data_IF_513946331134
#
_entry.id   IF_513946331134
#
_cell.length_a   1.000
_cell.length_b   1.000
_cell.length_c   1.000
_cell.angle_alpha   90.00
_cell.angle_beta   90.00
_cell.angle_gamma   90.00
#
_symmetry.space_group_name_H-M   'P 1'
#
loop_
_entity.id
_entity.type
_entity.pdbx_description
1 polymer ?
#
# COMPACT_ATOMS: atom_id res chain seq x y z
N UNK A 1 20.37 -31.26 29.75
CA UNK A 1 21.06 -32.14 28.32
C UNK A 1 19.92 -31.03 27.71
N UNK A 2 20.86 -30.81 26.10
CA UNK A 2 19.90 -30.05 25.20
C UNK A 2 19.57 -31.06 24.06
N UNK A 3 18.22 -30.92 24.29
CA UNK A 3 18.03 -32.28 23.37
C UNK A 3 18.41 -31.50 21.77
N UNK A 4 18.94 -31.76 20.98
CA UNK A 4 19.25 -31.35 19.67
C UNK A 4 17.90 -31.81 18.63
N UNK A 5 16.67 -30.61 18.10
CA UNK A 5 15.91 -30.65 17.53
C UNK A 5 16.34 -31.66 16.08
N UNK A 6 15.33 -32.69 16.12
CA UNK A 6 15.78 -32.64 14.75
C UNK A 6 14.87 -32.26 13.63
N UNK A 7 16.21 -31.67 12.83
CA UNK A 7 15.77 -30.44 11.64
C UNK A 7 15.68 -31.07 10.72
N UNK A 8 15.86 -32.42 9.98
CA UNK A 8 16.34 -33.05 9.36
C UNK A 8 14.48 -33.19 8.23
N UNK A 9 13.18 -33.30 9.40
CA UNK A 9 11.92 -33.57 8.73
C UNK A 9 11.68 -32.07 8.13
N UNK A 10 12.35 -31.08 8.39
CA UNK A 10 11.96 -29.89 7.46
C UNK A 10 12.68 -29.48 6.30
N UNK A 11 13.44 -30.82 5.99
CA UNK A 11 14.30 -30.11 4.56
C UNK A 11 13.46 -31.00 3.40
N UNK A 12 13.39 -29.76 2.45
CA UNK A 12 12.21 -30.13 1.26
C UNK A 12 13.14 -30.38 0.06
N UNK A 13 12.94 -31.95 -0.49
CA UNK A 13 13.66 -32.34 -1.58
C UNK A 13 12.69 -31.86 -3.36
N UNK A 14 13.08 -31.12 -3.80
CA UNK A 14 13.18 -30.85 -5.18
C UNK A 14 13.70 -31.95 -6.26
N UNK A 15 12.73 -32.39 -6.72
CA UNK A 15 13.73 -33.81 -7.96
C UNK A 15 12.67 -33.78 -9.20
N UNK A 16 13.26 -33.89 -10.52
CA UNK A 16 12.40 -33.50 -11.67
C UNK A 16 11.36 -34.01 -11.95
N UNK A 17 10.56 -34.86 -11.36
CA UNK A 17 9.02 -35.31 -11.46
C UNK A 17 8.45 -34.39 -10.31
N UNK A 18 8.55 -33.50 -9.40
CA UNK A 18 8.07 -32.57 -8.84
C UNK A 18 8.60 -31.03 -8.81
N UNK A 19 9.57 -30.31 -9.13
CA UNK A 19 10.53 -29.06 -9.52
C UNK A 19 9.19 -28.06 -9.96
N UNK A 20 8.68 -29.07 -10.87
CA UNK A 20 7.62 -27.88 -11.76
C UNK A 20 6.07 -28.35 -10.93
N UNK A 21 5.75 -28.94 -10.14
CA UNK A 21 4.87 -29.30 -9.17
C UNK A 21 4.35 -27.98 -8.52
N UNK A 22 5.66 -26.76 -7.68
CA UNK A 22 5.33 -25.72 -6.86
C UNK A 22 4.89 -24.73 -7.16
N UNK A 23 3.41 -24.62 -7.08
CA UNK A 23 2.33 -23.71 -7.39
C UNK A 23 2.03 -23.05 -6.32
N UNK A 24 2.20 -21.16 -6.34
CA UNK A 24 2.12 -20.55 -4.94
C UNK A 24 0.60 -20.63 -5.06
N UNK A 25 0.55 -20.60 -3.69
CA UNK A 25 -0.89 -20.31 -3.29
C UNK A 25 -1.52 -19.21 -4.01
N UNK A 26 -2.67 -19.27 -5.16
CA UNK A 26 -3.03 -17.88 -5.26
C UNK A 26 -3.79 -17.08 -4.40
N UNK A 27 -3.66 -15.85 -4.26
CA UNK A 27 -4.23 -14.67 -3.34
C UNK A 27 -5.93 -14.45 -3.12
N UNK A 28 -6.57 -15.02 -2.43
CA UNK A 28 -7.66 -15.68 -2.81
C UNK A 28 -8.31 -13.73 -3.20
N UNK A 29 -9.87 -13.98 -3.55
CA UNK A 29 -10.71 -13.01 -3.64
C UNK A 29 -11.28 -13.07 -2.27
N UNK A 30 -10.90 -11.58 -1.86
CA UNK A 30 -11.21 -10.70 -1.00
C UNK A 30 -12.28 -9.74 -1.49
N UNK A 31 -13.40 -9.28 -0.30
CA UNK A 31 -14.20 -7.76 -0.63
C UNK A 31 -13.69 -7.21 0.45
N UNK A 32 -13.55 -6.10 0.44
CA UNK A 32 -13.41 -5.37 1.85
C UNK A 32 -14.65 -4.25 1.94
N UNK A 33 -15.75 -4.86 2.41
CA UNK A 33 -17.23 -4.34 2.72
C UNK A 33 -16.95 -3.31 3.76
N UNK A 34 -16.49 -4.29 4.84
CA UNK A 34 -16.91 -3.80 6.05
C UNK A 34 -15.92 -2.79 6.56
N UNK A 35 -14.04 -2.62 6.00
CA UNK A 35 -13.44 -1.75 6.31
C UNK A 35 -14.42 -0.53 5.44
N UNK A 36 -14.65 -0.87 3.95
CA UNK A 36 -15.46 0.21 3.48
C UNK A 36 -16.90 0.76 4.11
N UNK A 37 -17.32 0.44 4.41
CA UNK A 37 -18.34 0.73 5.42
C UNK A 37 -18.24 1.45 6.98
N UNK A 38 -17.48 1.31 7.80
CA UNK A 38 -16.25 1.73 8.39
C UNK A 38 -15.75 2.90 8.06
N UNK A 39 -15.15 3.18 6.73
CA UNK A 39 -14.23 4.23 6.30
C UNK A 39 -15.49 5.38 5.78
N UNK A 40 -16.81 5.23 5.48
CA UNK A 40 -17.93 5.65 5.56
C UNK A 40 -18.62 6.55 6.60
N UNK A 41 -18.71 5.70 7.86
CA UNK A 41 -19.55 6.02 8.67
C UNK A 41 -19.53 7.53 9.46
N UNK A 42 -20.95 7.90 9.39
CA UNK A 42 -21.10 9.34 9.60
C UNK A 42 -20.46 9.72 11.07
N UNK A 43 -19.46 10.74 11.19
CA UNK A 43 -19.03 11.30 11.90
C UNK A 43 -17.93 10.91 12.39
N UNK A 44 -17.83 9.56 11.71
CA UNK A 44 -15.72 9.61 12.07
C UNK A 44 -14.94 9.98 11.52
N UNK A 45 -13.95 10.52 12.60
CA UNK A 45 -12.67 11.52 12.33
C UNK A 45 -11.69 11.16 11.48
N UNK A 46 -10.55 12.01 10.69
CA UNK A 46 -9.97 11.33 9.98
C UNK A 46 -8.90 9.83 10.70
N UNK A 47 -9.25 9.05 9.98
CA UNK A 47 -8.34 7.67 10.25
C UNK A 47 -7.87 6.70 8.96
N UNK A 48 -7.60 5.98 9.06
CA UNK A 48 -6.26 5.19 8.69
C UNK A 48 -6.59 3.33 9.02
N UNK A 49 -7.30 2.94 7.65
CA UNK A 49 -8.15 1.58 7.74
C UNK A 49 -7.35 0.62 6.96
N UNK A 50 -6.74 -0.60 7.21
CA UNK A 50 -5.79 -1.28 6.60
C UNK A 50 -7.04 -2.22 5.93
N UNK A 51 -6.91 -2.87 4.73
CA UNK A 51 -7.22 -3.66 3.74
C UNK A 51 -6.64 -4.95 3.91
N UNK A 52 -6.80 -5.92 5.65
CA UNK A 52 -6.34 -6.99 6.33
C UNK A 52 -6.85 -8.11 5.56
N UNK A 53 -5.52 -8.89 4.96
CA UNK A 53 -6.50 -10.55 4.54
C UNK A 53 -5.34 -11.50 5.25
N UNK A 54 -4.44 -11.14 6.10
CA UNK A 54 -3.12 -11.95 6.27
C UNK A 54 -3.73 -13.48 6.95
N UNK A 55 -4.90 -13.35 7.36
CA UNK A 55 -5.50 -14.51 7.94
C UNK A 55 -5.75 -15.52 6.98
N UNK A 56 -6.25 -15.15 5.25
CA UNK A 56 -6.23 -15.78 4.42
C UNK A 56 -4.93 -16.51 3.84
N UNK A 57 -3.37 -15.53 4.45
CA UNK A 57 -2.41 -15.71 3.34
C UNK A 57 -1.36 -16.53 3.95
N UNK A 58 -1.76 -16.60 5.61
CA UNK A 58 -0.93 -17.14 6.33
C UNK A 58 0.16 -16.54 6.55
N UNK A 59 0.29 -14.67 6.53
CA UNK A 59 1.32 -14.08 6.98
C UNK A 59 1.47 -14.06 8.70
N UNK A 60 2.51 -13.27 8.85
CA UNK A 60 2.58 -12.94 10.73
C UNK A 60 2.47 -11.42 10.42
N UNK A 61 2.43 -10.63 9.64
CA UNK A 61 1.83 -9.16 9.32
C UNK A 61 1.06 -9.38 8.88
N UNK A 62 0.20 -7.87 8.97
CA UNK A 62 -1.21 -7.39 8.21
C UNK A 62 -0.43 -7.42 6.72
N UNK A 63 -1.32 -7.72 5.98
CA UNK A 63 -1.51 -8.07 4.40
C UNK A 63 -2.58 -7.81 3.61
N UNK A 64 -2.84 -7.40 2.54
CA UNK A 64 -3.83 -7.26 1.38
C UNK A 64 -3.16 -8.58 0.00
N UNK A 65 -2.06 -8.62 0.08
CA UNK A 65 -1.36 -9.70 -0.67
C UNK A 65 0.09 -10.08 0.24
N UNK A 66 1.00 -11.15 -0.37
CA UNK A 66 2.12 -10.95 0.73
C UNK A 66 2.86 -10.60 0.57
N UNK A 67 3.29 -9.32 -0.14
CA UNK A 67 3.84 -8.17 -0.38
C UNK A 67 3.53 -6.93 0.05
N UNK A 68 2.66 -6.85 -0.40
CA UNK A 68 1.78 -5.43 -0.15
C UNK A 68 0.93 -5.14 1.03
N UNK A 69 0.57 -3.91 1.73
CA UNK A 69 -0.56 -3.64 2.45
C UNK A 69 -1.19 -2.58 1.87
N UNK A 70 -2.41 -3.01 1.49
CA UNK A 70 -3.13 -1.45 1.18
C UNK A 70 -3.95 -0.85 2.29
N UNK A 71 -4.33 0.06 2.34
CA UNK A 71 -4.85 0.75 3.22
C UNK A 71 -5.75 2.37 2.68
N UNK A 72 -6.93 2.59 3.26
CA UNK A 72 -7.46 3.84 3.02
C UNK A 72 -7.41 4.64 4.06
N UNK A 73 -7.37 5.59 3.46
CA UNK A 73 -7.18 6.64 4.44
C UNK A 73 -8.21 7.44 3.99
N UNK A 74 -9.17 8.30 5.10
CA UNK A 74 -10.04 9.11 5.53
C UNK A 74 -9.34 10.24 6.13
N UNK A 75 -9.29 11.28 5.16
CA UNK A 75 -8.95 12.74 5.92
C UNK A 75 -10.00 13.60 6.26
N UNK A 76 -10.89 14.19 7.07
CA UNK A 76 -11.82 14.65 7.19
C UNK A 76 -11.46 16.55 6.91
N UNK A 77 -12.30 17.40 6.40
CA UNK A 77 -12.17 18.72 6.70
C UNK A 77 -11.93 19.74 7.57
N UNK A 78 -10.86 20.09 7.36
CA UNK A 78 -10.62 20.71 8.85
C UNK A 78 -9.32 20.22 9.85
N UNK A 79 -9.07 19.14 9.19
CA UNK A 79 -8.32 18.09 10.27
C UNK A 79 -6.95 17.62 9.45
N UNK A 80 -6.16 17.11 10.14
CA UNK A 80 -4.80 16.48 9.30
C UNK A 80 -4.63 15.13 9.88
N UNK A 81 -3.68 14.41 8.58
CA UNK A 81 -3.89 12.73 8.88
C UNK A 81 -2.60 12.63 9.17
N UNK A 82 -1.72 12.69 10.01
CA UNK A 82 0.08 12.30 10.67
C UNK A 82 -0.58 10.74 9.87
N UNK A 83 0.73 10.14 9.20
CA UNK A 83 1.22 8.60 8.90
C UNK A 83 3.09 8.55 9.30
N UNK A 84 3.04 7.21 9.88
CA UNK A 84 4.49 6.82 9.22
C UNK A 84 4.29 5.23 9.31
N UNK A 85 5.01 4.87 8.68
CA UNK A 85 4.82 3.13 7.89
C UNK A 85 6.43 2.64 8.03
N UNK A 86 6.21 1.52 8.31
CA UNK A 86 7.80 0.81 7.88
C UNK A 86 8.28 0.08 6.54
N UNK A 87 7.83 1.03 5.88
CA UNK A 87 8.09 0.68 4.01
C UNK A 87 9.62 0.49 3.58
N UNK A 88 9.58 0.33 2.27
CA UNK A 88 10.89 1.75 1.40
C UNK A 88 10.53 2.23 0.43
N UNK A 89 9.13 2.93 0.25
CA UNK A 89 8.36 3.69 -0.28
C UNK A 89 6.66 3.46 -0.73
N UNK A 90 5.90 4.22 -0.83
CA UNK A 90 4.26 4.76 -0.10
C UNK A 90 4.08 5.12 -1.76
N UNK A 91 2.54 4.57 -1.99
CA UNK A 91 2.12 5.04 -3.33
C UNK A 91 0.55 5.47 -2.71
N UNK A 92 0.57 6.27 -3.07
CA UNK A 92 -0.91 6.97 -3.03
C UNK A 92 -1.85 7.05 -4.50
N UNK A 93 -3.03 6.82 -3.73
CA UNK A 93 -4.36 7.28 -5.18
C UNK A 93 -5.45 7.82 -4.56
N UNK A 94 -6.00 9.00 -5.28
CA UNK A 94 -6.30 9.94 -4.43
C UNK A 94 -7.95 9.68 -4.99
N UNK A 95 -8.53 8.82 -4.31
CA UNK A 95 -10.14 8.10 -4.82
C UNK A 95 -11.13 9.41 -4.93
N UNK A 96 -10.89 10.10 -3.88
CA UNK A 96 -11.96 11.58 -3.98
C UNK A 96 -11.18 12.58 -3.02
N UNK A 97 -11.60 14.02 -2.86
CA UNK A 97 -11.26 14.61 -2.66
C UNK A 97 -9.63 15.83 -3.26
N UNK A 98 -9.21 16.72 -2.45
CA UNK A 98 -8.02 17.33 -3.01
C UNK A 98 -7.07 17.99 -1.84
N UNK A 99 -6.17 18.08 -2.02
CA UNK A 99 -5.23 18.68 -0.54
C UNK A 99 -3.90 18.57 -0.87
N UNK A 100 -3.15 18.54 0.02
CA UNK A 100 -2.04 18.17 0.09
C UNK A 100 -1.05 17.05 0.86
N UNK A 101 0.43 16.77 0.87
CA UNK A 101 0.58 16.24 1.59
C UNK A 101 2.18 16.41 1.79
N UNK A 102 2.88 16.43 3.05
CA UNK A 102 4.49 17.03 3.06
C UNK A 102 5.04 15.89 3.75
N UNK A 103 6.59 15.79 2.94
CA UNK A 103 6.75 14.84 3.91
C UNK A 103 8.04 15.10 3.52
N UNK A 104 9.25 15.39 5.09
CA UNK A 104 10.58 16.38 5.32
C UNK A 104 9.58 17.97 4.85
N UNK A 105 10.74 18.19 3.72
CA UNK A 105 10.88 19.71 2.69
C UNK A 105 9.51 19.41 1.31
N UNK A 106 9.55 18.27 1.07
CA UNK A 106 8.84 18.04 0.02
C UNK A 106 7.00 18.47 0.16
N UNK A 107 6.41 19.26 -0.25
CA UNK A 107 4.79 19.03 -0.40
C UNK A 107 4.18 18.86 -1.83
N UNK A 108 3.41 18.09 -2.22
CA UNK A 108 2.76 17.66 -3.20
C UNK A 108 0.98 17.94 -2.88
N UNK A 109 0.46 18.89 -3.82
CA UNK A 109 -0.43 19.42 -3.95
C UNK A 109 -1.56 18.53 -4.93
N UNK A 110 -2.32 17.41 -4.52
CA UNK A 110 -3.35 16.56 -4.85
C UNK A 110 -4.83 16.73 -5.30
N UNK A 111 -5.19 15.96 -6.25
CA UNK A 111 -7.22 15.95 -6.33
C UNK A 111 -6.98 14.80 -7.20
N UNK A 112 -8.42 14.61 -7.43
CA UNK A 112 -8.92 13.18 -7.32
C UNK A 112 -8.40 12.69 -8.35
N UNK A 113 -8.15 11.42 -8.45
CA UNK A 113 -7.26 10.27 -9.35
C UNK A 113 -6.16 10.88 -9.59
N UNK A 114 -5.57 11.73 -9.01
CA UNK A 114 -3.89 11.67 -8.86
C UNK A 114 -3.40 10.41 -8.01
N UNK A 115 -2.05 10.18 -8.65
CA UNK A 115 -0.98 9.06 -8.01
C UNK A 115 0.31 10.00 -7.44
N UNK A 116 0.92 9.66 -6.28
CA UNK A 116 2.00 10.02 -6.11
C UNK A 116 2.40 9.06 -5.31
N UNK A 117 4.08 9.26 -5.04
CA UNK A 117 4.82 7.96 -4.57
C UNK A 117 5.88 8.99 -3.68
N UNK A 118 6.08 8.31 -2.50
CA UNK A 118 6.78 9.20 -1.23
C UNK A 118 7.73 8.42 -0.71
N UNK A 119 9.00 8.55 -0.52
CA UNK A 119 10.09 7.90 0.18
C UNK A 119 9.28 7.18 1.79
N UNK A 120 9.58 5.85 1.80
CA UNK A 120 8.82 5.31 3.18
C UNK A 120 9.39 5.78 4.48
N UNK A 121 10.39 6.78 4.41
CA UNK A 121 11.30 7.31 5.65
C UNK A 121 10.36 8.28 6.22
N UNK A 122 10.64 8.63 7.47
CA UNK A 122 10.06 9.89 7.84
C UNK A 122 8.27 9.57 8.23
N UNK A 123 7.37 10.80 8.62
CA UNK A 123 6.25 11.38 8.54
C UNK A 123 5.67 12.05 7.15
N UNK A 124 4.73 11.75 7.32
CA UNK A 124 3.53 12.14 6.03
C UNK A 124 2.34 13.03 6.70
N UNK A 125 2.25 14.25 6.38
CA UNK A 125 1.00 14.97 7.25
C UNK A 125 0.23 15.34 5.84
N UNK A 126 -1.11 14.72 5.59
CA UNK A 126 -2.63 14.74 4.80
C UNK A 126 -3.27 16.08 5.42
N UNK A 127 -3.21 16.66 4.57
CA UNK A 127 -4.43 18.09 4.95
C UNK A 127 -5.77 18.00 3.85
N UNK A 128 -6.98 17.83 3.90
CA UNK A 128 -7.43 18.44 3.06
C UNK A 128 -7.74 20.11 2.77
N UNK A 129 -8.09 20.13 1.10
CA UNK A 129 -8.00 21.83 0.63
C UNK A 129 -9.93 21.80 1.34
N UNK A 130 -10.62 21.40 0.63
CA UNK A 130 -11.87 21.27 -0.21
C UNK A 130 -12.71 20.07 0.72
N UNK A 131 -13.34 20.30 2.27
CA UNK A 131 -13.75 18.87 2.31
C UNK A 131 -13.25 17.71 2.77
N UNK A 132 -13.92 16.35 2.59
CA UNK A 132 -12.97 15.74 2.84
C UNK A 132 -12.23 14.83 1.46
N UNK A 133 -11.44 14.12 2.58
CA UNK A 133 -10.55 13.30 1.03
C UNK A 133 -10.48 11.88 1.58
N UNK A 134 -10.42 11.11 0.63
CA UNK A 134 -10.28 9.52 0.84
C UNK A 134 -9.02 9.47 -0.25
N UNK A 135 -8.33 8.84 0.47
CA UNK A 135 -6.39 8.27 0.03
C UNK A 135 -7.15 6.67 0.18
N UNK A 136 -6.53 6.07 -1.21
CA UNK A 136 -5.41 4.34 -1.28
C UNK A 136 -4.33 4.69 -1.23
N UNK A 137 -3.98 3.85 0.15
CA UNK A 137 -2.34 3.85 -0.13
C UNK A 137 -1.61 2.05 0.12
N UNK A 138 -0.60 2.20 -0.75
CA UNK A 138 -0.08 0.59 -0.88
C UNK A 138 1.60 0.87 -0.45
N UNK A 139 1.99 -0.19 0.39
CA UNK A 139 3.09 0.05 1.27
C UNK A 139 3.87 -1.28 1.18
N UNK A 140 5.09 -2.00 1.09
CA UNK A 140 6.15 -3.28 0.96
C UNK A 140 6.15 -3.54 2.62
N UNK A 141 5.19 -3.34 3.51
CA UNK A 141 5.71 -3.66 4.92
C UNK A 141 5.77 -5.00 4.74
N UNK A 142 4.57 -6.00 4.49
CA UNK A 142 4.88 -7.61 4.32
C UNK A 142 5.96 -8.07 4.19
N UNK A 143 6.64 -7.37 2.89
CA UNK A 143 7.54 -8.20 2.29
C UNK A 143 8.83 -7.45 3.44
N UNK A 144 9.11 -6.46 3.85
CA UNK A 144 10.26 -6.25 4.60
C UNK A 144 10.31 -7.28 5.98
N UNK A 145 8.78 -6.94 6.06
CA UNK A 145 8.55 -7.94 7.73
C UNK A 145 9.02 -9.53 7.34
N UNK A 146 8.71 -10.31 6.34
CA UNK A 146 8.99 -11.30 5.64
C UNK A 146 10.47 -11.56 5.67
N UNK A 147 11.38 -10.43 5.11
CA UNK A 147 13.17 -10.73 5.09
C UNK A 147 13.44 -10.49 6.05
N UNK A 148 12.38 -9.98 7.07
CA UNK A 148 13.11 -9.70 8.66
C UNK A 148 14.05 -7.99 8.53
N UNK A 149 13.88 -7.56 7.13
CA UNK A 149 14.88 -6.13 7.33
C UNK A 149 14.04 -4.62 7.91
N UNK A 150 14.77 -3.14 7.73
CA UNK A 150 14.69 -2.50 8.03
C UNK A 150 14.78 -1.93 6.57
N UNK A 151 13.68 -0.52 6.41
CA UNK A 151 14.47 0.39 5.49
C UNK A 151 15.51 1.30 5.80
N UNK A 152 16.47 1.40 4.86
CA UNK A 152 17.33 2.20 5.26
C UNK A 152 16.91 3.23 5.22
N UNK A 153 18.34 4.58 6.32
CA UNK A 153 18.13 5.74 6.11
C UNK A 153 18.46 6.40 5.32
N UNK A 154 18.68 5.68 4.14
CA UNK A 154 18.47 6.65 2.90
C UNK A 154 17.41 6.62 1.92
N UNK A 155 16.60 7.50 1.00
CA UNK A 155 15.47 7.17 0.54
C UNK A 155 15.57 5.69 -0.76
N UNK A 156 14.71 5.52 -0.36
CA UNK A 156 14.82 3.79 -1.61
C UNK A 156 14.37 4.71 -3.07
N UNK A 157 13.42 5.73 -3.03
CA UNK A 157 12.57 6.18 -3.95
C UNK A 157 12.76 7.89 -4.21
N UNK A 158 12.40 8.92 -4.52
CA UNK A 158 12.55 10.16 -5.06
C UNK A 158 10.63 10.06 -5.04
N UNK A 159 10.12 11.67 -4.36
CA UNK A 159 9.21 12.11 -4.38
C UNK A 159 8.26 12.33 -5.89
N UNK A 160 7.44 11.58 -6.46
CA UNK A 160 6.60 11.80 -7.71
C UNK A 160 5.35 11.83 -7.41
N UNK A 161 5.17 12.37 -8.49
CA UNK A 161 3.07 13.57 -8.40
C UNK A 161 3.23 12.70 -10.42
N UNK A 162 1.53 12.38 -10.18
CA UNK A 162 1.59 11.79 -11.62
C UNK A 162 0.09 12.63 -11.37
N UNK A 163 0.03 13.54 -11.85
CA UNK A 163 -1.47 14.42 -12.15
C UNK A 163 -2.61 13.78 -13.08
N UNK A 164 -3.50 13.47 -12.63
CA UNK A 164 -4.76 12.85 -13.56
C UNK A 164 -4.68 13.35 -14.72
N UNK A 165 -4.35 14.64 -15.22
CA UNK A 165 -4.50 15.29 -16.44
C UNK A 165 -3.47 14.93 -17.33
N UNK A 166 -2.12 14.43 -16.77
CA UNK A 166 -1.13 13.53 -17.62
C UNK A 166 -1.29 12.41 -17.74
N UNK A 167 -1.90 11.58 -16.71
CA UNK A 167 -2.24 9.87 -16.86
C UNK A 167 -3.49 9.69 -17.95
N UNK A 168 -4.28 10.57 -17.43
CA UNK A 168 -5.44 10.81 -18.90
C UNK A 168 -4.65 10.93 -20.67
N UNK A 169 -4.04 12.14 -20.42
CA UNK A 169 -3.76 12.16 -21.65
C UNK A 169 -2.71 11.15 -22.53
N UNK A 170 -2.06 10.36 -21.43
CA UNK A 170 -1.38 9.19 -21.87
C UNK A 170 -1.81 8.00 -22.05
N UNK A 171 -2.82 7.74 -21.56
CA UNK A 171 -3.98 6.56 -21.76
C UNK A 171 -4.97 7.13 -22.96
N UNK A 172 -5.34 8.11 -23.58
CA UNK A 172 -5.43 8.65 -24.52
C UNK A 172 -4.86 8.71 -25.65
N UNK A 173 -3.83 8.46 -25.30
CA UNK A 173 -2.68 8.74 -26.76
C UNK A 173 -2.22 6.97 -27.09
N UNK A 174 -2.34 6.75 -25.94
CA UNK A 174 -1.87 4.70 -26.10
C UNK A 174 -3.92 4.12 -26.87
N UNK A 175 -4.50 4.42 -26.47
CA UNK A 175 -5.86 3.84 -26.56
C UNK A 175 -6.20 4.15 -27.80
N UNK A 176 -6.23 5.71 -28.32
CA UNK A 176 -6.56 6.23 -29.54
C UNK A 176 -6.21 5.67 -30.82
N UNK A 177 -4.05 5.18 -31.04
CA UNK A 177 -3.95 4.61 -31.12
C UNK A 177 -4.30 3.20 -31.64
N UNK A 178 -5.04 2.45 -30.98
CA UNK A 178 -5.12 0.83 -30.80
C UNK A 178 -6.70 1.50 -31.83
N UNK A 179 -7.20 2.21 -32.43
CA UNK A 179 -9.07 2.55 -32.31
C UNK A 179 -8.69 2.84 -33.83
N UNK A 180 -7.55 2.61 -34.91
CA UNK A 180 -7.33 2.98 -35.86
C UNK A 180 -6.95 2.33 -36.63
#
# INVERSE_FOLDING_TARGET
MLTTPDTSNRAIYYIPENIFEHKQKPVPPHRFDAELDALLEPGRPSVVIPLDISHLLDTVSPATTPMLLVRYLLVRAGETLTTEFCSSGEVYCVISGSGTTSCGDTLIGWGPHDVFALPGIGAKIHAPSDGDAILFLVTDEPALAYLHVQPGSTPAIEPVHYPWQKIAAHLDAVYGRNAG
#
